data_IF_794987579044
#
_entry.id   IF_794987579044
#
_cell.length_a   1.000
_cell.length_b   1.000
_cell.length_c   1.000
_cell.angle_alpha   90.00
_cell.angle_beta   90.00
_cell.angle_gamma   90.00
#
_symmetry.space_group_name_H-M   'P 1'
#
loop_
_entity.id
_entity.type
_entity.pdbx_description
1 polymer ?
#
# COMPACT_ATOMS: atom_id res chain seq x y z
N UNK A 1 -18.28 -4.01 1.25
CA UNK A 1 -16.86 -3.99 0.45
C UNK A 1 -15.57 -3.65 1.17
N UNK A 2 -14.59 -3.61 1.14
CA UNK A 2 -13.22 -2.82 1.83
C UNK A 2 -13.28 -1.88 0.91
N UNK A 3 -14.20 -0.89 1.79
CA UNK A 3 -13.79 0.55 1.49
C UNK A 3 -12.59 1.37 2.13
N UNK A 4 -11.75 0.80 2.80
CA UNK A 4 -10.32 1.31 3.26
C UNK A 4 -9.80 1.36 1.90
N UNK A 5 -9.95 0.50 0.64
CA UNK A 5 -9.33 0.48 -0.57
C UNK A 5 -9.91 0.95 -1.76
N UNK A 6 -11.36 1.04 -1.35
CA UNK A 6 -12.32 0.45 -2.81
C UNK A 6 -12.82 1.74 -3.31
N UNK A 7 -12.42 2.93 -3.66
CA UNK A 7 -12.76 3.79 -4.25
C UNK A 7 -11.63 4.51 -5.01
N UNK A 8 -10.17 4.34 -4.30
CA UNK A 8 -8.95 4.54 -4.67
C UNK A 8 -7.81 3.66 -5.62
N UNK A 9 -7.73 2.53 -5.72
CA UNK A 9 -7.35 1.21 -6.18
C UNK A 9 -7.28 1.69 -7.89
N UNK A 10 -8.65 0.83 -8.27
CA UNK A 10 -8.96 1.44 -9.54
C UNK A 10 -8.04 2.56 -10.37
N UNK A 11 -7.47 3.52 -10.25
CA UNK A 11 -6.62 4.84 -10.41
C UNK A 11 -5.43 4.71 -10.13
N UNK A 12 -5.32 3.69 -8.86
CA UNK A 12 -3.18 4.06 -9.13
C UNK A 12 -3.06 2.33 -9.25
N UNK A 13 -2.16 2.63 -10.71
CA UNK A 13 -1.57 1.14 -10.97
C UNK A 13 -0.05 1.26 -11.38
N UNK A 14 1.15 0.61 -11.09
CA UNK A 14 2.16 0.68 -11.94
C UNK A 14 3.33 1.10 -11.12
N UNK A 15 2.99 1.82 -9.61
CA UNK A 15 3.73 1.87 -8.73
C UNK A 15 5.12 0.43 -8.52
N UNK A 16 6.36 0.77 -8.46
CA UNK A 16 7.35 0.12 -7.81
C UNK A 16 6.85 -0.37 -6.42
N UNK A 17 7.38 -1.60 -5.91
CA UNK A 17 7.60 -1.99 -4.39
C UNK A 17 9.19 -2.25 -3.97
N UNK A 18 9.62 -1.56 -2.99
CA UNK A 18 9.26 -0.27 -2.69
C UNK A 18 9.42 0.60 -3.87
N UNK A 19 9.02 2.21 -3.22
CA UNK A 19 8.65 2.84 -3.90
C UNK A 19 9.84 3.76 -4.64
N UNK A 20 11.57 3.34 -3.81
CA UNK A 20 12.85 3.83 -4.33
C UNK A 20 13.21 2.40 -4.36
N UNK A 21 12.67 1.53 -5.52
CA UNK A 21 13.22 0.61 -5.98
C UNK A 21 13.81 1.11 -8.30
N UNK A 22 13.43 2.12 -8.00
CA UNK A 22 13.64 3.03 -9.51
C UNK A 22 13.51 4.44 -9.02
N UNK A 23 14.78 5.26 -10.27
CA UNK A 23 15.24 6.87 -10.27
C UNK A 23 14.09 7.66 -9.93
N UNK A 24 14.35 8.79 -8.85
CA UNK A 24 12.89 9.64 -8.52
C UNK A 24 12.13 10.01 -9.63
N UNK A 25 13.00 10.22 -11.11
CA UNK A 25 12.75 11.03 -11.99
C UNK A 25 11.50 10.25 -12.51
N UNK A 26 11.50 8.52 -12.26
CA UNK A 26 10.95 7.24 -13.21
C UNK A 26 9.65 7.59 -12.67
N UNK A 27 9.68 7.63 -10.66
CA UNK A 27 8.91 7.36 -9.96
C UNK A 27 7.52 8.61 -10.14
N UNK A 28 8.55 9.78 -10.45
CA UNK A 28 7.41 10.86 -10.60
C UNK A 28 6.56 11.52 -11.91
N UNK A 29 7.41 10.58 -13.11
CA UNK A 29 6.57 10.39 -14.26
C UNK A 29 4.92 9.12 -13.99
N UNK A 30 5.41 8.08 -12.96
CA UNK A 30 4.38 7.27 -12.77
C UNK A 30 3.72 8.36 -11.75
N UNK A 31 3.79 8.91 -10.99
CA UNK A 31 2.57 9.45 -9.95
C UNK A 31 1.88 10.63 -11.20
N UNK A 32 2.44 11.08 -11.83
CA UNK A 32 1.75 12.30 -12.63
C UNK A 32 1.29 11.58 -13.58
N UNK A 33 1.25 10.06 -14.44
CA UNK A 33 0.72 9.57 -14.87
C UNK A 33 -0.82 9.25 -14.20
N UNK A 34 -0.55 8.81 -12.46
CA UNK A 34 -1.77 8.29 -11.83
C UNK A 34 -2.66 9.80 -11.90
N UNK A 35 -2.11 10.66 -11.74
CA UNK A 35 -2.41 12.30 -11.12
C UNK A 35 -3.83 12.60 -12.30
N UNK A 36 -3.24 12.56 -13.55
CA UNK A 36 -3.95 12.64 -14.65
C UNK A 36 -4.87 11.94 -14.97
N UNK A 37 -5.11 10.27 -14.65
CA UNK A 37 -5.95 9.39 -14.08
C UNK A 37 -6.83 9.32 -13.71
N UNK A 38 -6.66 10.23 -12.32
CA UNK A 38 -7.44 10.37 -11.22
C UNK A 38 -8.49 11.84 -12.08
N UNK A 39 -7.96 13.11 -12.55
CA UNK A 39 -8.39 13.91 -12.60
C UNK A 39 -9.12 13.26 -14.53
N UNK A 40 -8.55 12.41 -15.17
CA UNK A 40 -9.88 12.22 -16.17
C UNK A 40 -11.17 10.94 -15.71
N UNK A 41 -10.74 10.12 -14.97
CA UNK A 41 -11.75 8.97 -14.67
C UNK A 41 -12.49 9.21 -13.51
N UNK A 42 -11.78 9.93 -12.61
CA UNK A 42 -12.29 9.76 -11.41
C UNK A 42 -13.89 10.49 -11.43
N UNK A 43 -14.91 10.35 -10.17
CA UNK A 43 -16.42 10.87 -10.27
C UNK A 43 -15.53 12.38 -9.63
N UNK A 44 -15.91 13.37 -10.41
CA UNK A 44 -15.47 15.26 -10.34
C UNK A 44 -15.68 15.76 -8.38
N UNK A 45 -16.95 15.00 -7.77
CA UNK A 45 -16.55 15.26 -6.39
C UNK A 45 -15.44 14.94 -5.14
N UNK A 46 -14.73 13.42 -6.36
CA UNK A 46 -13.93 12.55 -5.19
C UNK A 46 -12.61 12.79 -5.81
N UNK A 47 -12.14 13.55 -6.80
CA UNK A 47 -11.09 14.05 -7.25
C UNK A 47 -10.03 14.55 -6.45
N UNK A 48 -10.34 15.38 -5.76
CA UNK A 48 -9.39 16.18 -4.81
C UNK A 48 -8.91 15.46 -3.59
N UNK A 49 -9.82 14.76 -2.90
CA UNK A 49 -9.95 13.86 -1.96
C UNK A 49 -8.85 12.75 -2.27
N UNK A 50 -8.69 12.22 -3.71
CA UNK A 50 -8.30 10.58 -3.97
C UNK A 50 -6.81 11.22 -4.44
N UNK A 51 -6.59 12.77 -4.53
CA UNK A 51 -5.42 13.09 -4.77
C UNK A 51 -4.35 13.42 -3.77
N UNK A 52 -5.10 14.17 -2.70
CA UNK A 52 -4.40 14.29 -1.44
C UNK A 52 -4.10 12.71 -0.73
N UNK A 53 -5.01 12.19 -0.81
CA UNK A 53 -4.62 10.49 -0.25
C UNK A 53 -3.75 10.06 -1.34
N UNK A 54 -3.10 10.22 -2.57
CA UNK A 54 -2.44 9.76 -3.02
C UNK A 54 -1.55 10.38 -2.61
N UNK A 55 -0.81 11.69 -2.47
CA UNK A 55 0.08 12.26 -2.06
C UNK A 55 0.74 11.89 -0.25
N UNK A 56 -0.71 11.68 0.47
CA UNK A 56 -0.47 11.66 1.92
C UNK A 56 0.39 9.94 1.91
N UNK A 57 0.04 8.63 0.92
CA UNK A 57 0.44 7.55 1.16
C UNK A 57 1.92 7.44 0.42
N UNK A 58 2.24 8.50 -0.67
CA UNK A 58 3.89 8.82 -1.10
C UNK A 58 4.49 9.30 -0.08
N UNK A 59 3.60 10.15 0.72
CA UNK A 59 4.71 10.74 1.67
C UNK A 59 4.84 9.94 2.82
N UNK A 60 4.02 9.35 3.29
CA UNK A 60 4.42 8.27 4.51
C UNK A 60 5.24 6.91 4.02
N UNK A 61 5.30 6.47 2.59
CA UNK A 61 6.32 5.56 2.11
C UNK A 61 7.79 6.09 1.06
N UNK A 62 7.68 7.33 0.75
CA UNK A 62 9.04 7.42 -0.12
C UNK A 62 10.41 7.25 0.12
N UNK A 63 10.76 6.57 1.31
CA UNK A 63 11.90 6.60 1.59
C UNK A 63 11.90 5.20 2.54
N UNK A 64 13.19 4.30 2.07
CA UNK A 64 13.27 2.78 2.53
C UNK A 64 13.32 2.95 4.17
N UNK A 65 13.35 4.06 4.71
CA UNK A 65 13.51 4.07 6.39
C UNK A 65 12.30 4.58 6.67
N UNK A 66 11.04 5.23 6.02
CA UNK A 66 9.95 5.03 6.39
C UNK A 66 8.96 3.91 5.96
N UNK A 67 9.19 3.70 4.63
CA UNK A 67 8.97 2.00 4.26
C UNK A 67 9.33 1.33 5.82
N UNK A 68 10.31 0.64 6.24
CA UNK A 68 10.16 -0.29 7.04
C UNK A 68 9.80 0.23 8.71
N UNK A 69 10.42 1.69 8.87
CA UNK A 69 8.87 1.95 9.85
C UNK A 69 7.85 1.69 10.16
N UNK A 70 7.15 1.97 9.21
CA UNK A 70 5.99 1.80 9.20
C UNK A 70 5.47 0.42 9.06
N UNK A 71 6.38 -0.68 8.07
CA UNK A 71 6.33 -2.01 8.41
C UNK A 71 6.33 -2.72 9.51
N UNK A 72 7.88 -2.00 10.09
CA UNK A 72 7.98 -2.77 11.92
C UNK A 72 6.85 -2.32 12.58
N UNK A 73 6.11 -1.01 12.82
CA UNK A 73 5.04 -0.79 13.65
C UNK A 73 3.77 -1.82 14.24
N UNK A 74 3.53 -2.27 13.52
CA UNK A 74 2.43 -3.03 13.33
C UNK A 74 3.19 -4.41 14.16
N UNK A 75 4.45 -4.73 14.00
CA UNK A 75 4.42 -5.98 14.63
C UNK A 75 5.77 -5.85 15.90
N UNK A 76 5.98 -4.25 15.80
CA UNK A 76 6.90 -4.21 17.68
C UNK A 76 5.18 -3.45 18.64
N UNK A 77 4.36 -3.49 17.97
CA UNK A 77 2.95 -3.16 18.81
C UNK A 77 2.29 -4.56 19.13
N UNK A 78 2.45 -5.61 18.17
CA UNK A 78 2.04 -7.05 18.56
C UNK A 78 2.73 -7.59 19.24
N UNK A 79 4.48 -7.35 19.28
CA UNK A 79 5.41 -7.77 20.25
C UNK A 79 5.30 -7.67 21.58
N UNK A 80 5.19 -5.77 21.92
CA UNK A 80 5.19 -5.55 23.02
C UNK A 80 3.47 -6.25 23.71
N UNK A 81 2.59 -6.33 23.31
CA UNK A 81 1.15 -6.76 23.49
C UNK A 81 1.10 -8.45 24.30
N UNK A 82 2.25 -8.89 23.09
CA UNK A 82 2.32 -10.47 23.38
C UNK A 82 3.51 -10.83 24.72
N UNK A 83 4.10 -10.06 24.69
CA UNK A 83 5.17 -10.05 25.69
C UNK A 83 4.27 -9.45 27.26
N UNK A 84 3.58 -8.61 27.17
CA UNK A 84 2.77 -7.92 28.19
C UNK A 84 1.44 -9.19 28.80
N UNK A 85 1.22 -10.08 27.54
CA UNK A 85 0.62 -11.39 28.32
C UNK A 85 0.87 -12.92 27.87
N UNK A 86 2.19 -12.76 28.13
CA UNK A 86 3.19 -14.41 27.97
C UNK A 86 2.85 -15.18 27.05
N UNK A 87 2.48 -14.51 25.75
CA UNK A 87 1.68 -15.14 24.79
C UNK A 87 3.24 -15.44 24.03
N UNK A 88 3.72 -16.29 23.58
CA UNK A 88 5.00 -16.84 23.08
C UNK A 88 4.75 -16.40 21.48
N UNK A 89 5.92 -16.16 20.73
CA UNK A 89 5.59 -15.91 19.07
C UNK A 89 5.44 -17.14 18.37
N UNK A 90 5.47 -18.13 18.95
CA UNK A 90 5.26 -19.71 17.98
C UNK A 90 3.33 -19.78 17.92
N UNK A 91 2.62 -19.25 19.19
CA UNK A 91 1.27 -19.11 18.95
C UNK A 91 0.58 -17.73 18.66
N UNK A 92 1.31 -16.70 17.60
CA UNK A 92 1.11 -15.98 17.01
C UNK A 92 1.02 -16.71 15.11
N UNK A 93 0.29 -16.03 14.92
CA UNK A 93 -0.31 -16.44 13.76
C UNK A 93 -1.10 -14.97 12.90
N UNK A 94 -0.18 -14.70 11.66
CA UNK A 94 -0.58 -13.36 10.95
C UNK A 94 -1.49 -14.10 9.77
N UNK A 95 -2.39 -13.61 10.13
CA UNK A 95 -3.69 -13.80 8.79
C UNK A 95 -3.76 -12.62 7.65
N UNK A 96 -3.73 -12.86 6.36
CA UNK A 96 -4.24 -11.98 5.55
C UNK A 96 -6.03 -12.40 5.94
N UNK A 97 -6.69 -11.08 5.74
CA UNK A 97 -8.49 -11.12 5.41
C UNK A 97 -8.44 -10.61 3.93
N UNK A 98 -8.89 -10.76 3.11
CA UNK A 98 -9.31 -10.69 2.15
C UNK A 98 -9.31 -10.04 0.80
N UNK A 99 -9.49 -10.84 -0.36
CA UNK A 99 -10.11 -10.88 -1.80
C UNK A 99 -10.63 -9.66 -2.12
N UNK A 100 -10.44 -8.30 -2.18
CA UNK A 100 -11.00 -7.12 -2.72
C UNK A 100 -12.08 -7.86 -3.71
N UNK A 101 -13.60 -8.30 -3.66
CA UNK A 101 -14.12 -8.72 -4.48
C UNK A 101 -14.31 -8.19 -6.48
N UNK A 102 -13.96 -6.83 -5.48
CA UNK A 102 -14.12 -5.57 -6.86
C UNK A 102 -12.94 -5.91 -7.58
N UNK A 103 -12.01 -6.70 -6.97
CA UNK A 103 -10.44 -6.50 -7.69
C UNK A 103 -10.58 -8.23 -8.76
N UNK A 104 -11.29 -9.23 -8.11
CA UNK A 104 -11.64 -10.26 -8.95
C UNK A 104 -11.25 -10.20 -10.68
N UNK A 105 -10.07 -10.58 -11.47
CA UNK A 105 -10.03 -10.15 -12.82
C UNK A 105 -9.24 -9.02 -12.89
N UNK A 106 -9.32 -8.46 -12.56
CA UNK A 106 -8.00 -7.14 -12.63
C UNK A 106 -7.17 -7.65 -13.33
N UNK A 107 -6.56 -6.74 -14.54
CA UNK A 107 -5.35 -6.98 -14.99
C UNK A 107 -3.91 -7.16 -14.76
N UNK A 108 -4.10 -5.65 -13.46
CA UNK A 108 -2.92 -5.29 -12.69
C UNK A 108 -2.72 -6.74 -11.58
N UNK A 109 -2.30 -7.59 -11.92
CA UNK A 109 -1.61 -8.82 -10.83
C UNK A 109 -0.69 -8.40 -10.09
N UNK A 110 0.03 -8.31 -8.90
CA UNK A 110 1.21 -8.16 -8.11
C UNK A 110 2.12 -9.29 -8.38
N UNK A 111 3.07 -8.88 -9.28
CA UNK A 111 4.39 -10.13 -9.15
C UNK A 111 4.61 -10.97 -8.23
N UNK A 112 4.99 -12.31 -8.61
CA UNK A 112 4.96 -13.16 -7.99
C UNK A 112 6.25 -12.93 -6.39
N UNK A 113 7.54 -12.28 -6.93
CA UNK A 113 8.54 -11.92 -6.70
C UNK A 113 8.03 -10.81 -5.75
N UNK A 114 7.32 -10.10 -5.59
CA UNK A 114 6.83 -8.66 -4.56
C UNK A 114 5.63 -9.62 -3.36
N UNK A 115 5.68 -10.77 -3.91
CA UNK A 115 4.87 -11.23 -2.25
C UNK A 115 5.50 -11.75 -1.31
N UNK A 116 5.02 -10.81 0.20
CA UNK A 116 6.13 -10.82 1.13
C UNK A 116 7.32 -10.63 0.98
N UNK A 117 7.80 -9.64 0.21
CA UNK A 117 9.12 -9.14 0.22
C UNK A 117 9.37 -7.98 0.98
N UNK A 118 8.72 -7.77 1.51
CA UNK A 118 8.55 -6.71 2.84
C UNK A 118 8.82 -7.42 4.16
N UNK A 119 8.98 -9.16 4.37
CA UNK A 119 9.80 -9.79 5.09
C UNK A 119 11.19 -10.55 4.93
N UNK A 120 12.29 -10.40 5.64
CA UNK A 120 13.74 -10.75 5.26
C UNK A 120 13.97 -11.57 6.30
#
# INVERSE_FOLDING_TARGET
GATWAGDFIPYVTGLPYPLSAVPRAQLEATLDTIRARIKAEAPWARQSGLLAYLDEQIASLDTDEKLRETMDAPLTRVEAWAKANGIKPENITLGEFGMIRQEYGNPYVMPAEYRAAYVR
#
